data_IF_236702374998
#
_entry.id   IF_236702374998
#
_cell.length_a   1.000
_cell.length_b   1.000
_cell.length_c   1.000
_cell.angle_alpha   90.00
_cell.angle_beta   90.00
_cell.angle_gamma   90.00
#
_symmetry.space_group_name_H-M   'P 1'
#
loop_
_entity.id
_entity.type
_entity.pdbx_description
1 polymer ?
#
# COMPACT_ATOMS: atom_id res chain seq x y z
N UNK A 1 -50.12 -9.33 -25.75
CA UNK A 1 -49.18 -10.12 -24.21
C UNK A 1 -47.84 -10.69 -24.59
N UNK A 2 -47.52 -10.88 -26.07
CA UNK A 2 -46.03 -11.48 -26.31
C UNK A 2 -45.11 -10.08 -26.27
N UNK A 3 -45.39 -9.01 -26.62
CA UNK A 3 -44.75 -7.97 -27.03
C UNK A 3 -44.05 -7.30 -25.56
N UNK A 4 -44.88 -7.62 -24.18
CA UNK A 4 -44.40 -7.65 -23.13
C UNK A 4 -43.28 -8.42 -22.39
N UNK A 5 -43.41 -9.48 -22.91
CA UNK A 5 -42.41 -10.73 -22.71
C UNK A 5 -41.46 -10.45 -23.22
N UNK A 6 -40.91 -10.00 -24.95
CA UNK A 6 -40.09 -9.89 -25.48
C UNK A 6 -38.69 -8.79 -24.68
N UNK A 7 -39.76 -7.35 -24.20
CA UNK A 7 -38.90 -6.06 -23.83
C UNK A 7 -38.29 -6.63 -22.69
N UNK A 8 -39.08 -7.47 -21.29
CA UNK A 8 -38.03 -8.13 -20.12
C UNK A 8 -37.24 -9.61 -20.38
N UNK A 9 -37.32 -10.16 -21.83
CA UNK A 9 -36.53 -10.67 -22.12
C UNK A 9 -34.98 -9.79 -22.48
N UNK A 10 -34.98 -9.25 -23.43
CA UNK A 10 -34.22 -8.04 -23.93
C UNK A 10 -33.78 -7.17 -22.70
N UNK A 11 -34.43 -6.49 -21.82
CA UNK A 11 -33.66 -6.20 -20.81
C UNK A 11 -33.07 -6.93 -19.83
N UNK A 12 -33.42 -8.09 -19.43
CA UNK A 12 -32.90 -9.30 -18.73
C UNK A 12 -31.91 -9.79 -19.65
N UNK A 13 -31.32 -9.70 -21.16
CA UNK A 13 -30.22 -10.11 -21.75
C UNK A 13 -29.25 -9.21 -21.94
N UNK A 14 -29.88 -7.83 -22.07
CA UNK A 14 -28.94 -6.49 -21.51
C UNK A 14 -28.30 -6.51 -20.20
N UNK A 15 -29.00 -7.06 -19.61
CA UNK A 15 -28.25 -6.13 -18.11
C UNK A 15 -27.33 -7.49 -17.71
N UNK A 16 -27.73 -8.77 -18.03
CA UNK A 16 -26.49 -10.19 -18.17
C UNK A 16 -24.99 -9.79 -18.89
N UNK A 17 -25.24 -9.40 -20.10
CA UNK A 17 -24.50 -8.52 -20.88
C UNK A 17 -23.72 -7.98 -20.54
N UNK A 18 -24.47 -6.47 -19.86
CA UNK A 18 -23.34 -5.39 -19.24
C UNK A 18 -22.62 -6.44 -18.10
N UNK A 19 -23.02 -7.13 -17.21
CA UNK A 19 -22.41 -7.85 -15.84
C UNK A 19 -21.36 -8.60 -16.29
N UNK A 20 -21.76 -9.39 -17.71
CA UNK A 20 -20.65 -10.41 -18.17
C UNK A 20 -19.30 -9.28 -18.45
N UNK A 21 -19.44 -7.83 -19.10
CA UNK A 21 -18.27 -7.38 -19.36
C UNK A 21 -17.78 -6.75 -18.12
N UNK A 22 -18.46 -6.20 -17.23
CA UNK A 22 -17.46 -5.56 -16.11
C UNK A 22 -16.58 -7.13 -15.12
N UNK A 23 -17.55 -8.16 -15.42
CA UNK A 23 -16.55 -9.10 -14.96
C UNK A 23 -14.96 -9.11 -15.47
N UNK A 24 -15.42 -9.58 -16.88
CA UNK A 24 -14.02 -9.94 -17.53
C UNK A 24 -13.35 -8.39 -17.81
N UNK A 25 -13.90 -7.35 -17.64
CA UNK A 25 -12.76 -5.94 -17.45
C UNK A 25 -11.88 -6.19 -16.09
N UNK A 26 -12.45 -6.51 -14.90
CA UNK A 26 -12.16 -6.77 -13.57
C UNK A 26 -11.11 -7.89 -13.65
N UNK A 27 -11.66 -9.34 -14.07
CA UNK A 27 -10.13 -10.38 -14.26
C UNK A 27 -9.33 -9.70 -15.08
N UNK A 28 -9.09 -9.11 -16.12
CA UNK A 28 -7.88 -8.79 -16.88
C UNK A 28 -7.32 -7.55 -16.13
N UNK A 29 -7.94 -6.73 -14.86
CA UNK A 29 -7.18 -5.99 -14.30
C UNK A 29 -6.53 -6.81 -13.33
N UNK A 30 -6.83 -7.94 -12.75
CA UNK A 30 -6.23 -8.63 -11.76
C UNK A 30 -4.98 -9.35 -12.22
N UNK A 31 -5.46 -10.20 -13.38
CA UNK A 31 -4.42 -10.70 -14.58
C UNK A 31 -2.92 -9.71 -14.50
N UNK A 32 -3.51 -8.80 -15.32
CA UNK A 32 -2.39 -7.73 -15.13
C UNK A 32 -1.37 -7.44 -13.55
N UNK A 33 -2.26 -7.22 -12.71
CA UNK A 33 -1.45 -7.02 -11.23
C UNK A 33 -0.82 -8.27 -10.93
N UNK A 34 -1.68 -9.21 -11.25
CA UNK A 34 -0.42 -10.52 -10.90
C UNK A 34 0.64 -10.42 -11.71
N UNK A 35 0.67 -10.23 -13.10
CA UNK A 35 2.03 -10.07 -13.85
C UNK A 35 2.54 -8.97 -13.51
N UNK A 36 2.76 -7.87 -13.16
CA UNK A 36 3.42 -7.01 -12.70
C UNK A 36 4.02 -7.13 -11.27
N UNK A 37 3.33 -8.00 -10.60
CA UNK A 37 3.37 -8.18 -9.14
C UNK A 37 4.51 -9.80 -9.13
N UNK A 38 4.97 -10.15 -10.13
CA UNK A 38 5.78 -11.52 -10.32
C UNK A 38 7.17 -10.59 -10.63
N UNK A 39 7.88 -10.28 -8.91
CA UNK A 39 8.92 -10.10 -8.84
C UNK A 39 10.26 -11.58 -8.89
N UNK A 40 10.98 -11.30 -9.99
CA UNK A 40 11.76 -12.08 -9.87
C UNK A 40 12.30 -13.34 -8.71
N UNK A 41 12.44 -12.77 -7.91
CA UNK A 41 12.31 -13.61 -6.25
C UNK A 41 11.40 -13.17 -5.37
N UNK A 42 10.37 -14.11 -5.25
CA UNK A 42 9.15 -13.85 -4.80
C UNK A 42 9.13 -13.32 -3.22
N UNK A 43 8.76 -12.19 -2.70
CA UNK A 43 8.73 -11.69 -1.04
C UNK A 43 7.36 -12.70 -0.62
N UNK A 44 7.84 -13.48 -0.61
CA UNK A 44 6.39 -14.24 0.39
C UNK A 44 6.38 -13.54 1.86
N UNK A 45 5.70 -12.86 1.82
CA UNK A 45 5.73 -12.02 3.40
C UNK A 45 4.40 -13.05 4.05
N UNK A 46 4.80 -13.38 4.74
CA UNK A 46 3.98 -14.18 5.83
C UNK A 46 2.83 -13.26 6.64
N UNK A 47 1.63 -13.78 7.04
CA UNK A 47 0.64 -12.78 7.01
C UNK A 47 0.69 -11.77 7.73
N UNK A 48 0.90 -10.57 7.09
CA UNK A 48 1.68 -9.21 8.20
C UNK A 48 0.15 -9.13 9.13
N UNK A 49 1.03 -8.82 10.42
CA UNK A 49 -0.11 -8.28 11.58
C UNK A 49 -1.30 -7.83 10.78
N UNK A 50 -2.21 -7.66 11.57
CA UNK A 50 -3.16 -6.86 11.25
C UNK A 50 -3.03 -5.34 11.10
N UNK A 51 -2.32 -5.24 12.19
CA UNK A 51 -2.01 -3.53 12.10
C UNK A 51 -0.73 -3.32 12.03
N UNK A 52 0.28 -4.21 11.64
CA UNK A 52 1.53 -3.56 10.99
C UNK A 52 2.70 -4.65 12.32
N UNK A 53 4.13 -3.35 12.22
CA UNK A 53 4.89 -4.17 13.08
C UNK A 53 5.44 -3.26 13.87
N UNK A 54 5.65 -3.14 15.10
CA UNK A 54 5.85 -2.32 16.38
C UNK A 54 7.67 -2.28 15.87
N UNK A 55 8.35 -1.57 15.61
CA UNK A 55 9.67 -0.95 15.77
C UNK A 55 10.80 -1.27 16.84
N UNK A 56 11.65 -1.67 17.40
CA UNK A 56 12.36 -1.10 18.92
C UNK A 56 12.78 0.02 18.63
N UNK A 57 12.29 0.94 19.11
CA UNK A 57 13.18 2.42 19.17
C UNK A 57 13.62 2.86 20.54
N UNK A 58 14.72 3.57 20.57
CA UNK A 58 15.34 4.04 21.47
C UNK A 58 14.46 5.13 22.35
N UNK A 59 14.82 6.25 23.15
CA UNK A 59 14.00 7.30 23.66
C UNK A 59 14.80 8.99 22.35
N UNK A 60 13.93 8.59 21.57
CA UNK A 60 14.39 10.17 20.89
C UNK A 60 14.07 11.27 21.81
N UNK A 61 14.92 12.14 22.37
CA UNK A 61 14.76 13.24 23.21
C UNK A 61 15.07 14.40 22.02
N UNK A 62 16.54 14.36 21.25
CA UNK A 62 16.88 15.61 20.24
C UNK A 62 16.40 15.76 19.41
N UNK A 63 15.24 14.91 18.46
CA UNK A 63 14.62 15.00 16.69
C UNK A 63 13.29 14.79 17.03
N UNK A 64 12.38 15.09 18.26
CA UNK A 64 10.67 15.37 18.16
C UNK A 64 10.19 16.25 16.93
N UNK A 65 10.81 17.51 17.16
CA UNK A 65 10.32 18.24 15.56
C UNK A 65 10.64 17.89 14.24
N UNK A 66 11.53 17.13 13.87
CA UNK A 66 11.86 16.59 12.62
C UNK A 66 10.72 15.46 12.33
N UNK A 67 10.75 14.18 13.55
CA UNK A 67 9.54 13.15 13.34
C UNK A 67 8.17 13.82 13.36
N UNK A 68 7.73 15.05 14.05
CA UNK A 68 6.44 16.07 14.17
C UNK A 68 6.10 16.13 12.54
N UNK A 69 7.08 16.82 12.04
CA UNK A 69 6.95 17.45 10.74
C UNK A 69 6.73 16.48 9.54
N UNK A 70 7.57 15.49 9.58
CA UNK A 70 7.25 14.02 8.71
C UNK A 70 5.75 13.61 8.82
N UNK A 71 5.50 13.68 10.45
CA UNK A 71 3.71 12.95 10.89
C UNK A 71 2.51 13.58 9.78
N UNK A 72 2.97 15.29 10.07
CA UNK A 72 2.08 16.37 9.96
C UNK A 72 1.55 15.94 7.93
N UNK A 73 2.93 15.92 7.31
CA UNK A 73 2.72 15.69 5.56
C UNK A 73 2.67 14.51 5.54
N UNK A 74 2.45 13.61 6.65
CA UNK A 74 1.56 12.39 5.73
C UNK A 74 0.31 12.30 6.16
N UNK A 75 -0.01 12.98 7.33
CA UNK A 75 -1.13 13.14 7.49
C UNK A 75 -1.90 13.81 7.19
N UNK A 76 -1.47 15.06 6.10
CA UNK A 76 -1.87 16.09 4.70
C UNK A 76 -2.01 15.02 3.39
N UNK A 77 -2.76 15.46 2.58
CA UNK A 77 -3.44 14.73 1.54
C UNK A 77 -2.20 15.14 0.30
N UNK A 78 -1.68 16.31 -0.09
CA UNK A 78 -0.42 16.80 -0.67
C UNK A 78 0.70 16.06 -1.12
N UNK A 79 0.91 15.06 0.27
CA UNK A 79 2.07 14.64 -0.29
C UNK A 79 2.12 13.27 -0.11
N UNK A 80 2.38 12.42 -1.03
CA UNK A 80 2.32 11.45 -1.38
C UNK A 80 4.24 10.50 -1.87
N UNK A 81 5.07 11.11 -1.37
CA UNK A 81 6.35 10.20 -0.44
C UNK A 81 6.93 11.23 0.42
N UNK A 82 7.88 10.91 1.08
CA UNK A 82 8.89 11.79 2.00
C UNK A 82 10.48 10.66 1.59
N UNK A 83 11.91 11.62 1.26
CA UNK A 83 12.77 11.35 1.25
C UNK A 83 13.50 11.51 2.27
N UNK A 84 14.16 10.52 2.93
CA UNK A 84 14.79 11.08 4.46
C UNK A 84 16.47 10.98 4.19
N UNK A 85 17.41 11.78 3.86
CA UNK A 85 18.55 11.93 3.50
C UNK A 85 19.63 12.80 4.24
N UNK A 86 21.24 11.93 4.15
CA UNK A 86 22.19 13.03 5.31
C UNK A 86 23.17 11.55 4.93
N UNK A 87 24.16 12.09 6.34
CA UNK A 87 25.34 11.55 6.31
C UNK A 87 24.86 10.08 7.54
N UNK A 88 26.24 9.17 6.95
CA UNK A 88 25.81 7.50 7.80
C UNK A 88 25.77 8.40 9.43
N UNK A 89 24.90 7.63 10.00
CA UNK A 89 25.06 7.09 11.75
C UNK A 89 24.01 8.37 11.95
N UNK A 90 23.85 9.69 11.41
CA UNK A 90 22.75 10.66 12.00
C UNK A 90 21.62 9.98 12.43
N UNK A 91 21.44 8.90 12.19
CA UNK A 91 19.72 8.29 12.87
C UNK A 91 18.76 8.36 12.05
N UNK A 92 19.14 8.62 10.94
CA UNK A 92 17.96 8.69 9.67
C UNK A 92 16.61 7.59 9.89
N UNK A 93 17.47 6.25 9.98
CA UNK A 93 16.75 4.68 10.03
C UNK A 93 16.03 4.87 11.47
N UNK A 94 16.46 5.64 12.01
CA UNK A 94 15.91 5.51 14.21
C UNK A 94 15.08 6.56 13.92
N UNK A 95 14.53 7.82 13.18
CA UNK A 95 13.14 8.81 12.75
C UNK A 95 12.23 7.76 12.28
N UNK A 96 12.67 7.24 11.18
CA UNK A 96 11.50 6.47 10.16
C UNK A 96 10.97 5.46 11.01
N UNK A 97 11.57 4.41 11.73
CA UNK A 97 11.57 4.00 13.40
C UNK A 97 10.17 4.25 13.79
N UNK A 98 10.55 5.65 14.42
CA UNK A 98 9.47 6.44 15.36
C UNK A 98 8.54 6.62 14.84
N UNK A 99 8.31 7.59 13.20
CA UNK A 99 7.39 7.35 12.55
C UNK A 99 6.38 6.80 11.87
N UNK A 100 6.86 5.13 11.85
CA UNK A 100 6.32 4.03 11.49
C UNK A 100 5.27 3.74 12.93
N UNK A 101 6.12 4.05 14.21
CA UNK A 101 5.20 3.50 15.13
C UNK A 101 4.16 4.12 15.42
N UNK A 102 4.37 5.35 15.16
CA UNK A 102 3.15 6.49 15.58
C UNK A 102 1.96 6.26 14.42
N UNK A 103 2.35 6.19 13.22
CA UNK A 103 1.35 5.53 12.28
C UNK A 103 0.70 4.34 12.49
N UNK A 104 1.25 3.48 13.44
CA UNK A 104 0.22 1.93 14.23
C UNK A 104 -0.86 2.89 14.38
N UNK A 105 -0.74 4.00 15.34
CA UNK A 105 -1.75 4.40 16.57
C UNK A 105 -3.30 5.12 15.39
N UNK A 106 -2.31 5.76 14.19
CA UNK A 106 -3.43 6.86 13.53
C UNK A 106 -3.87 5.94 12.49
N UNK A 107 -5.28 6.59 12.32
CA UNK A 107 -6.54 6.17 12.08
C UNK A 107 -6.81 5.95 10.58
N UNK A 108 -5.84 6.97 9.83
CA UNK A 108 -5.94 7.40 8.73
C UNK A 108 -5.04 6.38 7.70
N UNK A 109 -4.06 5.71 8.39
CA UNK A 109 -3.43 4.18 7.43
C UNK A 109 -4.19 3.29 8.05
N UNK A 110 -5.05 2.45 6.86
CA UNK A 110 -5.36 0.97 7.41
C UNK A 110 -4.33 -0.37 7.69
N UNK A 111 -3.24 0.03 6.74
CA UNK A 111 -1.64 -0.54 7.25
C UNK A 111 -0.59 -0.21 6.83
N UNK A 112 0.60 -0.12 8.10
CA UNK A 112 1.79 -0.01 7.79
C UNK A 112 2.65 -0.89 7.37
N UNK A 113 3.62 -0.40 6.81
CA UNK A 113 4.46 -1.94 6.15
C UNK A 113 5.36 -0.86 6.48
N UNK A 114 6.70 -2.06 6.89
CA UNK A 114 8.24 -1.20 7.20
C UNK A 114 9.08 -2.89 6.19
N UNK A 115 9.93 -2.33 5.34
CA UNK A 115 10.22 -2.79 4.34
C UNK A 115 11.93 -2.41 4.16
N UNK A 116 12.85 -3.44 4.14
CA UNK A 116 14.45 -3.04 4.52
C UNK A 116 14.75 -3.85 2.91
N UNK A 117 14.66 -2.68 1.58
CA UNK A 117 15.59 -3.35 0.90
C UNK A 117 17.02 -3.35 0.77
N UNK A 118 17.84 -4.63 0.43
CA UNK A 118 19.29 -4.73 0.37
C UNK A 118 19.48 -5.26 -1.12
N UNK A 119 19.65 -4.81 -1.89
CA UNK A 119 20.44 -4.95 -2.54
C UNK A 119 21.77 -6.39 -2.37
N UNK A 120 22.12 -7.22 -2.66
CA UNK A 120 23.42 -7.49 -2.50
C UNK A 120 24.42 -6.78 -3.62
N UNK A 121 25.07 -6.61 -3.13
CA UNK A 121 26.35 -5.89 -4.01
C UNK A 121 27.06 -7.10 -4.48
N UNK A 122 26.67 -7.51 -5.67
CA UNK A 122 27.88 -8.21 -6.14
C UNK A 122 28.54 -7.52 -6.85
N UNK A 123 29.86 -7.29 -7.12
CA UNK A 123 30.82 -6.41 -7.10
C UNK A 123 31.85 -7.29 -7.30
N UNK A 124 31.42 -8.26 -8.66
CA UNK A 124 33.10 -8.60 -9.60
C UNK A 124 33.32 -7.79 -10.21
#
# INVERSE_FOLDING_TARGET
MQVVEEMVCRVSYFSRACLGKLVREKIEVVKRMKERGSFFEGLSVDRAPASGIIIPTENLEDEISTKEKIGEHLMGDDVGMIGVYGIGGVGKTTIMKHVNNDLLKETKFHKVAWVTVSYPFNVF
#
